data_IF_001816136736
#
_entry.id   IF_001816136736
#
_cell.length_a   1.000
_cell.length_b   1.000
_cell.length_c   1.000
_cell.angle_alpha   90.00
_cell.angle_beta   90.00
_cell.angle_gamma   90.00
#
_symmetry.space_group_name_H-M   'P 1'
#
loop_
_entity.id
_entity.type
_entity.pdbx_description
1 polymer ?
#
# COMPACT_ATOMS: atom_id res chain seq x y z
N UNK A 1 -3.29 9.08 -19.00
CA UNK A 1 -3.64 8.94 -18.03
C UNK A 1 -3.73 9.98 -16.89
N UNK A 2 -4.79 10.27 -16.35
CA UNK A 2 -4.75 11.22 -15.25
C UNK A 2 -4.98 11.12 -14.07
N UNK A 3 -4.92 9.33 -13.69
CA UNK A 3 -5.84 8.64 -12.21
C UNK A 3 -3.96 7.83 -11.82
N UNK A 4 -3.03 9.14 -12.12
CA UNK A 4 -1.12 8.45 -11.81
C UNK A 4 -0.81 8.72 -10.58
N UNK A 5 -1.65 9.74 -9.44
CA UNK A 5 -1.30 10.37 -8.59
C UNK A 5 -2.18 9.84 -7.18
N UNK A 6 -1.94 9.80 -6.25
CA UNK A 6 -2.54 9.32 -4.94
C UNK A 6 -1.80 10.44 -3.59
N UNK A 7 -2.72 10.90 -2.96
CA UNK A 7 -2.74 12.05 -1.57
C UNK A 7 -2.34 13.04 -2.26
N UNK A 8 -2.25 14.35 -1.60
CA UNK A 8 -2.15 15.74 -0.90
C UNK A 8 -0.76 16.53 -0.84
N UNK A 9 -0.81 16.34 0.05
CA UNK A 9 0.47 16.68 0.88
C UNK A 9 1.79 15.73 0.60
N UNK A 10 1.17 14.45 1.26
CA UNK A 10 2.49 13.46 0.95
C UNK A 10 1.83 12.43 0.00
N UNK A 11 2.11 13.06 -1.20
CA UNK A 11 1.53 12.24 -2.36
C UNK A 11 2.95 11.30 -3.03
N UNK A 12 2.52 10.81 -4.15
CA UNK A 12 2.81 10.14 -5.05
C UNK A 12 2.17 10.26 -6.26
N UNK A 13 3.23 9.81 -7.35
CA UNK A 13 2.89 9.78 -8.62
C UNK A 13 3.99 8.76 -9.27
N UNK A 14 3.13 7.52 -10.20
CA UNK A 14 3.41 6.62 -10.51
C UNK A 14 3.96 6.16 -12.13
N UNK A 15 4.58 5.42 -12.51
CA UNK A 15 5.24 5.37 -13.73
C UNK A 15 5.83 4.12 -14.02
N UNK A 16 5.71 3.22 -15.74
CA UNK A 16 5.92 2.11 -15.75
C UNK A 16 5.12 1.50 -16.24
N UNK A 17 5.18 0.16 -16.81
CA UNK A 17 4.31 -0.72 -17.32
C UNK A 17 4.94 -2.25 -16.68
N UNK A 18 4.17 -3.01 -16.36
CA UNK A 18 4.70 -4.32 -16.34
C UNK A 18 5.46 -5.53 -17.00
N UNK A 19 6.08 -5.28 -18.41
CA UNK A 19 6.87 -5.37 -18.79
C UNK A 19 7.67 -4.55 -19.72
N UNK A 20 7.82 -3.44 -19.18
CA UNK A 20 9.01 -2.04 -19.25
C UNK A 20 9.92 -2.12 -18.53
N UNK A 21 10.82 -1.39 -18.49
CA UNK A 21 12.20 -1.77 -18.53
C UNK A 21 12.65 -1.00 -17.20
N UNK A 22 11.52 -0.46 -16.44
CA UNK A 22 11.08 -0.56 -15.04
C UNK A 22 9.76 0.07 -14.86
N UNK A 23 9.45 -0.09 -13.24
CA UNK A 23 8.51 0.59 -12.77
C UNK A 23 9.18 1.67 -12.31
N UNK A 24 8.20 2.53 -11.51
CA UNK A 24 9.00 3.98 -10.53
C UNK A 24 8.04 4.63 -10.14
N UNK A 25 8.16 5.07 -9.37
CA UNK A 25 7.29 6.63 -8.47
C UNK A 25 8.12 7.80 -8.17
N UNK A 26 7.52 8.55 -8.02
CA UNK A 26 8.15 9.88 -7.63
C UNK A 26 7.19 10.10 -5.95
N UNK A 27 7.67 10.22 -4.85
CA UNK A 27 6.95 11.04 -3.60
C UNK A 27 7.68 12.12 -3.41
N UNK A 28 6.48 13.04 -3.42
CA UNK A 28 6.40 14.61 -2.55
C UNK A 28 6.03 14.96 -1.64
N UNK A 29 5.98 16.32 -0.75
CA UNK A 29 5.70 16.26 0.53
C UNK A 29 5.62 15.29 1.56
N UNK A 30 7.41 14.59 1.62
CA UNK A 30 7.84 13.88 2.51
C UNK A 30 9.02 15.11 3.30
N UNK A 31 8.67 15.23 4.56
CA UNK A 31 9.37 16.55 5.13
C UNK A 31 10.83 16.54 4.89
N UNK A 32 12.04 17.05 5.00
CA UNK A 32 13.58 17.27 4.96
C UNK A 32 13.60 16.74 6.58
N UNK A 33 14.86 16.17 6.73
CA UNK A 33 15.49 16.14 7.93
C UNK A 33 15.11 14.65 8.10
N UNK A 34 14.28 13.67 7.46
CA UNK A 34 14.13 12.38 7.79
C UNK A 34 15.11 11.50 7.45
N UNK A 35 15.84 10.41 8.59
CA UNK A 35 16.30 9.24 8.05
C UNK A 35 15.79 8.67 6.99
N UNK A 36 16.74 8.51 6.00
CA UNK A 36 15.75 7.06 4.83
C UNK A 36 17.10 6.40 3.92
N UNK A 37 16.53 4.96 4.52
CA UNK A 37 17.20 3.87 3.96
C UNK A 37 16.43 3.19 2.55
N UNK A 38 17.25 2.70 1.56
CA UNK A 38 17.00 2.59 0.05
C UNK A 38 16.95 0.54 1.00
N UNK A 39 17.41 -0.15 1.89
CA UNK A 39 17.49 -1.14 2.91
C UNK A 39 15.89 -1.14 2.90
N UNK A 40 15.38 -0.73 4.03
CA UNK A 40 14.17 -0.17 4.51
C UNK A 40 12.89 -0.82 3.55
N UNK A 41 13.27 0.82 2.27
CA UNK A 41 12.06 0.10 1.54
C UNK A 41 12.69 -0.95 0.50
N UNK A 42 13.63 -1.00 0.46
CA UNK A 42 13.74 -3.11 -0.40
C UNK A 42 12.98 -3.82 0.42
N UNK A 43 13.16 -4.21 1.86
CA UNK A 43 12.39 -5.19 3.41
C UNK A 43 10.68 -4.89 2.66
N UNK A 44 10.70 -3.46 2.29
CA UNK A 44 8.81 -3.28 2.36
C UNK A 44 8.54 -4.23 0.79
N UNK A 45 9.08 -3.95 -0.31
CA UNK A 45 9.59 -4.38 -1.63
C UNK A 45 9.25 -6.00 -1.75
N UNK A 46 9.92 -6.45 -0.76
CA UNK A 46 10.44 -8.11 -0.94
C UNK A 46 9.63 -8.55 0.05
N UNK A 47 8.75 -8.36 0.88
CA UNK A 47 7.29 -8.71 1.81
C UNK A 47 6.41 -8.57 0.45
N UNK A 48 6.47 -8.05 -0.56
CA UNK A 48 5.37 -8.33 -1.50
C UNK A 48 5.36 -8.85 -3.02
N UNK A 49 7.00 -9.30 -3.38
CA UNK A 49 7.45 -10.32 -3.74
C UNK A 49 6.50 -11.52 -3.99
N UNK A 50 6.45 -11.64 -5.54
CA UNK A 50 5.45 -13.32 -5.13
C UNK A 50 7.24 -13.94 -5.64
N UNK A 51 7.09 -15.32 -5.11
CA UNK A 51 7.64 -16.68 -5.25
C UNK A 51 8.39 -16.64 -4.03
N UNK A 52 8.43 -16.11 -2.63
CA UNK A 52 8.64 -16.41 -1.75
C UNK A 52 8.59 -18.08 -1.06
N UNK A 53 7.52 -18.80 -1.79
CA UNK A 53 6.75 -19.50 -1.18
C UNK A 53 6.00 -20.34 -2.39
N UNK A 54 5.66 -22.12 -2.76
CA UNK A 54 5.37 -22.59 -3.54
C UNK A 54 4.14 -22.07 -4.21
N UNK A 55 2.62 -21.17 -3.39
CA UNK A 55 2.18 -20.73 -3.30
C UNK A 55 1.89 -19.52 -4.70
N UNK A 56 2.57 -18.56 -4.86
CA UNK A 56 3.20 -17.39 -5.30
C UNK A 56 4.06 -17.77 -6.27
N UNK A 57 3.78 -17.26 -7.36
CA UNK A 57 4.44 -17.32 -8.90
C UNK A 57 6.20 -16.98 -8.55
N UNK A 58 7.00 -17.84 -8.97
CA UNK A 58 8.72 -17.93 -9.24
C UNK A 58 9.24 -16.99 -9.69
N UNK A 59 8.50 -15.83 -10.17
CA UNK A 59 9.54 -14.84 -10.52
C UNK A 59 10.51 -14.03 -9.94
N UNK A 60 11.79 -14.76 -10.01
CA UNK A 60 13.25 -13.99 -9.55
C UNK A 60 12.85 -12.30 -10.16
N UNK A 61 12.30 -11.68 -10.06
CA UNK A 61 11.98 -10.32 -10.29
C UNK A 61 13.24 -9.67 -9.37
N UNK A 62 14.43 -8.94 -8.94
CA UNK A 62 14.78 -9.08 -7.48
C UNK A 62 14.12 -7.49 -7.04
N UNK A 63 13.21 -6.74 -7.70
CA UNK A 63 12.50 -5.33 -7.36
C UNK A 63 13.41 -4.66 -6.67
N UNK A 64 14.72 -4.36 -7.20
CA UNK A 64 15.76 -4.11 -6.97
C UNK A 64 15.33 -2.45 -7.12
N UNK A 65 15.12 -1.77 -5.99
CA UNK A 65 14.63 -0.16 -5.92
C UNK A 65 16.27 0.62 -6.17
N UNK A 66 16.40 2.11 -6.45
CA UNK A 66 16.65 3.16 -6.69
C UNK A 66 16.51 4.33 -6.41
N UNK A 67 16.88 4.87 -5.12
CA UNK A 67 16.50 6.48 -5.16
C UNK A 67 17.12 6.80 -6.10
N UNK A 68 16.93 8.10 -6.69
CA UNK A 68 17.51 8.75 -7.96
C UNK A 68 17.44 10.47 -7.36
N UNK A 69 16.49 10.76 -6.66
CA UNK A 69 16.74 12.52 -5.50
C UNK A 69 15.94 12.44 -4.77
N UNK A 70 15.60 13.55 -3.93
CA UNK A 70 15.43 13.67 -3.03
C UNK A 70 15.91 13.23 -1.53
N UNK A 71 17.32 12.82 -1.73
CA UNK A 71 17.95 12.76 -0.48
C UNK A 71 19.32 13.50 -0.69
N UNK A 72 19.95 13.83 0.55
CA UNK A 72 21.59 14.35 0.53
C UNK A 72 21.76 13.29 1.93
N UNK A 73 23.17 12.38 1.50
CA UNK A 73 23.70 11.87 2.47
C UNK A 73 23.30 10.84 3.86
N UNK A 74 21.74 9.99 3.18
CA UNK A 74 20.91 9.21 3.67
C UNK A 74 19.80 9.98 4.61
N UNK A 75 19.61 11.61 4.27
CA UNK A 75 18.65 12.27 5.10
C UNK A 75 17.90 12.79 3.66
N UNK A 76 16.30 13.12 4.28
CA UNK A 76 15.26 13.37 3.15
C UNK A 76 15.80 15.33 3.02
N UNK A 77 15.42 15.67 1.57
CA UNK A 77 15.64 17.25 1.01
C UNK A 77 14.72 18.07 1.58
N UNK A 78 13.61 17.45 1.84
CA UNK A 78 12.31 18.36 1.28
C UNK A 78 11.52 18.19 0.04
N UNK A 79 12.08 17.96 -0.72
CA UNK A 79 12.32 18.01 -1.85
C UNK A 79 12.06 16.17 -2.99
N UNK A 80 11.03 16.42 -4.06
CA UNK A 80 10.45 14.98 -4.38
C UNK A 80 11.74 13.95 -4.64
N UNK A 81 11.57 12.72 -3.92
CA UNK A 81 12.00 11.46 -4.02
C UNK A 81 11.41 10.33 -5.04
N UNK A 82 12.74 10.62 -6.14
CA UNK A 82 12.55 9.39 -7.05
C UNK A 82 12.77 8.39 -6.87
N UNK A 83 12.47 7.27 -7.58
CA UNK A 83 12.92 5.71 -7.15
C UNK A 83 12.53 4.83 -8.41
N UNK A 84 13.51 3.99 -8.66
CA UNK A 84 13.56 3.22 -9.48
C UNK A 84 13.28 2.05 -9.23
N UNK A 85 12.10 0.86 -10.10
CA UNK A 85 12.70 -0.39 -9.73
C UNK A 85 12.57 -1.61 -10.62
N UNK A 86 13.44 -1.69 -11.25
CA UNK A 86 13.85 -2.25 -12.20
C UNK A 86 13.06 -3.74 -12.55
N UNK A 87 12.31 -3.88 -14.00
CA UNK A 87 12.13 -5.66 -14.45
C UNK A 87 13.33 -6.33 -15.41
N UNK A 88 13.58 -7.43 -14.48
CA UNK A 88 14.30 -8.06 -15.42
C UNK A 88 13.83 -9.18 -15.70
N UNK A 89 12.81 -9.44 -16.14
CA UNK A 89 11.87 -10.95 -16.65
C UNK A 89 10.55 -10.60 -17.54
N UNK A 90 10.57 -9.56 -18.08
CA UNK A 90 9.24 -9.56 -19.25
C UNK A 90 9.39 -10.24 -20.58
N UNK A 91 8.48 -11.39 -20.01
CA UNK A 91 8.22 -12.22 -21.55
C UNK A 91 7.11 -11.76 -22.01
N UNK A 92 7.29 -10.87 -22.76
CA UNK A 92 5.70 -10.30 -23.68
C UNK A 92 5.43 -11.35 -24.49
N UNK A 93 5.75 -12.09 -25.01
CA UNK A 93 5.45 -12.82 -26.27
C UNK A 93 4.60 -13.91 -26.16
N UNK A 94 4.43 -14.61 -24.68
CA UNK A 94 3.08 -15.51 -24.46
C UNK A 94 1.93 -14.30 -24.46
N UNK A 95 1.58 -13.26 -23.91
CA UNK A 95 0.54 -12.73 -24.58
C UNK A 95 0.01 -12.00 -25.75
N UNK A 96 0.56 -12.33 -26.64
CA UNK A 96 0.40 -11.87 -28.00
C UNK A 96 -0.92 -12.38 -28.90
N UNK A 97 -1.23 -13.46 -28.17
CA UNK A 97 -2.58 -14.24 -28.70
C UNK A 97 -3.94 -13.33 -28.24
N UNK A 98 -3.28 -12.60 -27.15
CA UNK A 98 -4.47 -11.68 -26.56
C UNK A 98 -4.52 -9.67 -27.00
N UNK A 99 -3.95 -10.10 -28.06
CA UNK A 99 -3.67 -8.11 -28.79
C UNK A 99 -5.41 -8.07 -28.89
N UNK A 100 -5.54 -8.71 -29.59
CA UNK A 100 -7.40 -8.51 -30.17
C UNK A 100 -8.53 -9.47 -29.90
N UNK A 101 -7.90 -10.33 -28.90
CA UNK A 101 -9.07 -11.34 -28.35
C UNK A 101 -8.87 -11.27 -26.56
N UNK A 102 -9.50 -10.07 -26.18
CA UNK A 102 -9.01 -9.89 -24.38
C UNK A 102 -9.05 -11.17 -23.83
N UNK A 103 -7.89 -11.24 -22.50
CA UNK A 103 -8.72 -12.00 -21.49
C UNK A 103 -9.92 -11.85 -21.59
N UNK A 104 -11.04 -12.95 -20.79
CA UNK A 104 -12.01 -12.75 -19.66
C UNK A 104 -11.46 -12.01 -18.52
N UNK A 105 -12.36 -10.80 -18.38
CA UNK A 105 -12.50 -10.08 -16.82
C UNK A 105 -11.23 -8.97 -16.81
N UNK A 106 -10.46 -9.23 -17.65
CA UNK A 106 -9.01 -7.91 -18.02
C UNK A 106 -9.27 -6.72 -18.28
N UNK A 107 -8.71 -5.79 -18.09
CA UNK A 107 -8.84 -4.87 -18.74
C UNK A 107 -8.16 -4.65 -20.53
N UNK A 108 -7.81 -5.69 -20.70
CA UNK A 108 -7.61 -5.98 -22.34
C UNK A 108 -8.17 -4.90 -23.57
N UNK A 109 -9.52 -5.35 -23.52
CA UNK A 109 -10.54 -4.45 -24.49
C UNK A 109 -11.08 -3.57 -24.29
N UNK A 110 -10.72 -2.83 -22.95
CA UNK A 110 -11.67 -1.79 -22.06
C UNK A 110 -10.29 -0.27 -22.12
N UNK A 111 -8.85 -0.79 -22.17
CA UNK A 111 -7.96 0.23 -22.78
C UNK A 111 -7.67 0.31 -23.79
N UNK A 112 -7.81 -0.63 -24.76
CA UNK A 112 -7.79 -0.27 -26.48
C UNK A 112 -9.01 0.57 -26.78
N UNK A 113 -10.21 0.28 -26.21
CA UNK A 113 -11.25 1.11 -26.65
C UNK A 113 -11.19 2.56 -26.17
N UNK A 114 -10.63 2.93 -24.86
CA UNK A 114 -10.62 4.12 -24.45
C UNK A 114 -8.95 4.91 -25.45
N UNK A 115 -7.97 4.16 -25.12
CA UNK A 115 -6.82 4.77 -25.82
C UNK A 115 -6.87 4.55 -26.98
N UNK A 116 -7.46 3.71 -27.91
CA UNK A 116 -6.76 3.10 -29.10
C UNK A 116 -5.52 2.56 -29.30
N UNK A 117 -5.05 2.11 -28.22
CA UNK A 117 -3.74 0.95 -28.10
C UNK A 117 -3.58 0.88 -26.67
N UNK A 118 -2.85 -0.34 -25.96
CA UNK A 118 -2.57 -0.48 -24.97
C UNK A 118 -0.87 -1.19 -25.33
N UNK A 119 -0.19 -0.91 -23.82
CA UNK A 119 1.01 -2.14 -24.19
C UNK A 119 0.80 -2.97 -23.68
N UNK A 120 0.39 -4.30 -25.27
CA UNK A 120 -0.39 -5.53 -25.00
C UNK A 120 0.41 -6.56 -23.91
N UNK A 121 1.84 -6.01 -23.67
CA UNK A 121 2.32 -7.52 -23.00
C UNK A 121 2.02 -7.55 -21.62
N UNK A 122 1.79 -8.73 -21.20
CA UNK A 122 0.69 -8.87 -19.67
C UNK A 122 -0.32 -8.08 -19.37
N UNK A 123 0.07 -7.06 -18.04
CA UNK A 123 -1.21 -6.43 -17.66
C UNK A 123 -1.20 -4.59 -18.44
N UNK A 124 -0.13 -4.58 -18.85
CA UNK A 124 0.87 -3.04 -19.14
C UNK A 124 0.46 -2.15 -17.99
N UNK A 125 -0.02 -1.37 -17.64
CA UNK A 125 -0.49 0.02 -17.33
C UNK A 125 -1.82 -0.86 -15.83
N UNK A 126 -2.17 -1.77 -16.12
CA UNK A 126 -3.69 -2.19 -15.37
C UNK A 126 -3.23 -3.36 -13.88
N UNK A 127 -1.53 -3.66 -14.63
CA UNK A 127 -1.17 -4.85 -14.10
C UNK A 127 -1.01 -4.54 -12.56
N UNK A 128 -1.00 -5.68 -11.50
CA UNK A 128 -1.07 -5.50 -10.11
C UNK A 128 0.49 -5.56 -9.63
N UNK A 129 1.40 -5.08 -11.21
CA UNK A 129 3.00 -5.32 -10.82
C UNK A 129 3.14 -3.65 -10.56
N UNK A 130 2.00 -2.42 -10.97
CA UNK A 130 1.73 -1.43 -10.69
C UNK A 130 2.07 -0.84 -8.98
N UNK A 131 1.48 -2.17 -8.07
CA UNK A 131 1.89 -1.88 -6.41
C UNK A 131 2.93 -1.59 -5.81
N UNK A 132 4.24 -2.01 -6.49
CA UNK A 132 5.54 -1.61 -6.50
C UNK A 132 6.15 -0.59 -5.78
N UNK A 133 5.46 0.32 -6.78
CA UNK A 133 5.19 1.66 -6.70
C UNK A 133 4.65 2.01 -5.65
N UNK A 134 3.91 1.66 -5.20
CA UNK A 134 2.94 1.72 -3.95
C UNK A 134 3.61 1.25 -2.50
N UNK A 135 4.17 0.28 -2.30
CA UNK A 135 4.92 -0.42 -1.35
C UNK A 135 5.88 0.61 -1.20
N UNK A 136 6.76 0.76 -2.39
CA UNK A 136 7.88 1.79 -2.36
C UNK A 136 7.75 2.95 -1.86
N UNK A 137 6.57 3.63 -2.16
CA UNK A 137 5.65 5.01 -1.59
C UNK A 137 5.68 4.70 0.01
N UNK A 138 5.13 3.49 0.49
CA UNK A 138 4.78 3.33 1.93
C UNK A 138 5.88 3.01 2.77
N UNK A 139 7.02 2.46 2.26
CA UNK A 139 8.22 2.37 2.71
C UNK A 139 8.55 3.72 3.30
N UNK A 140 8.63 4.46 2.15
CA UNK A 140 9.24 6.23 2.59
C UNK A 140 7.95 6.33 3.96
N UNK A 141 6.81 6.32 3.69
CA UNK A 141 5.63 6.79 4.42
C UNK A 141 6.07 6.09 6.00
N UNK A 142 6.03 4.78 6.05
CA UNK A 142 6.65 4.27 7.43
C UNK A 142 7.62 5.19 7.91
N UNK A 143 9.21 5.24 7.30
CA UNK A 143 10.31 5.66 7.87
C UNK A 143 10.19 7.38 8.58
N UNK A 144 9.22 7.80 8.09
CA UNK A 144 9.05 9.10 8.36
C UNK A 144 7.78 9.20 9.49
N UNK A 145 6.85 8.12 9.69
CA UNK A 145 5.95 8.21 10.92
C UNK A 145 6.95 7.25 12.06
N UNK A 146 7.86 6.17 11.67
CA UNK A 146 8.96 5.56 12.77
C UNK A 146 9.29 6.22 13.67
N UNK A 147 9.82 7.83 12.28
CA UNK A 147 10.50 9.07 13.17
C UNK A 147 9.34 10.21 13.86
N UNK A 148 8.67 10.13 13.83
CA UNK A 148 7.70 11.24 14.26
C UNK A 148 7.15 10.45 15.59
N UNK A 149 6.87 11.65 16.44
CA UNK A 149 6.54 11.69 18.30
C UNK A 149 5.25 11.09 18.11
N UNK A 150 4.71 10.03 16.62
CA UNK A 150 3.52 9.62 17.12
C UNK A 150 3.48 8.02 16.97
N UNK A 151 3.56 7.13 17.67
CA UNK A 151 3.66 5.72 17.84
C UNK A 151 2.74 5.26 16.80
N UNK A 152 2.67 5.58 15.79
CA UNK A 152 1.62 5.32 14.49
C UNK A 152 1.71 3.52 14.12
N UNK A 153 1.01 2.39 14.41
CA UNK A 153 1.42 1.39 13.96
C UNK A 153 0.36 0.89 13.23
N UNK A 154 0.95 0.35 12.18
CA UNK A 154 -0.15 -0.40 10.98
C UNK A 154 0.21 -2.02 10.76
N UNK A 155 -0.35 -2.85 10.34
CA UNK A 155 -0.86 -4.33 10.38
C UNK A 155 -1.86 -4.59 9.63
N UNK A 156 -1.73 -5.62 8.99
CA UNK A 156 -2.61 -6.48 8.10
C UNK A 156 -2.52 -7.83 7.88
N UNK A 157 -3.60 -8.55 7.77
CA UNK A 157 -3.12 -10.22 7.64
C UNK A 157 -4.61 -10.87 6.32
N UNK A 158 -4.07 -11.86 6.08
CA UNK A 158 -5.21 -12.30 5.24
C UNK A 158 -6.27 -13.13 6.55
N UNK A 159 -7.29 -12.57 6.23
CA UNK A 159 -8.79 -13.08 7.36
C UNK A 159 -9.24 -14.35 6.73
N UNK A 160 -9.54 -14.21 5.52
CA UNK A 160 -10.46 -15.19 4.79
C UNK A 160 -10.07 -16.18 3.27
N UNK A 161 -10.14 -17.01 2.62
CA UNK A 161 -9.64 -17.73 1.64
C UNK A 161 -10.81 -18.36 1.61
N UNK A 162 -11.64 -18.25 0.31
CA UNK A 162 -12.73 -18.76 -0.02
C UNK A 162 -14.14 -18.71 0.83
N UNK A 163 -14.19 -20.34 1.35
CA UNK A 163 -14.86 -20.36 3.00
C UNK A 163 -14.30 -20.44 3.94
N UNK A 164 -12.68 -20.16 3.99
CA UNK A 164 -11.85 -20.75 5.19
C UNK A 164 -11.86 -19.26 5.73
N UNK A 165 -12.46 -19.32 6.91
CA UNK A 165 -12.34 -17.84 7.80
C UNK A 165 -11.33 -17.77 9.33
N UNK A 166 -10.35 -16.80 9.17
CA UNK A 166 -9.73 -16.75 10.47
C UNK A 166 -10.61 -16.83 11.51
N UNK A 167 -10.50 -17.83 13.16
CA UNK A 167 -10.96 -16.70 14.40
C UNK A 167 -10.99 -15.56 14.22
N UNK A 168 -11.08 -15.00 15.86
CA UNK A 168 -10.96 -13.76 16.03
C UNK A 168 -9.56 -13.85 16.68
N UNK A 169 -8.68 -12.75 16.15
CA UNK A 169 -7.27 -12.64 16.66
C UNK A 169 -7.08 -11.40 17.08
N UNK A 170 -5.96 -11.50 18.08
CA UNK A 170 -5.90 -10.13 18.57
C UNK A 170 -4.57 -9.33 17.85
N UNK A 171 -4.16 -8.12 18.42
CA UNK A 171 -3.41 -7.66 17.84
C UNK A 171 -1.86 -7.72 17.65
N UNK A 172 -1.63 -8.60 18.55
CA UNK A 172 -0.56 -9.30 19.15
C UNK A 172 -0.13 -10.60 18.60
N UNK A 173 -1.45 -11.18 17.90
CA UNK A 173 -1.55 -12.31 17.31
C UNK A 173 -1.15 -11.81 15.55
N UNK A 174 -1.99 -10.68 15.41
CA UNK A 174 -1.54 -10.12 14.19
C UNK A 174 0.08 -10.06 14.13
N UNK A 175 0.55 -9.45 15.00
CA UNK A 175 2.31 -8.81 15.20
C UNK A 175 2.94 -10.31 15.06
N UNK A 176 2.62 -11.31 15.26
CA UNK A 176 3.69 -12.21 15.55
C UNK A 176 3.89 -13.17 14.43
N UNK A 177 2.17 -13.67 14.13
CA UNK A 177 2.48 -14.28 13.36
C UNK A 177 2.28 -14.12 11.58
N UNK A 178 1.50 -13.13 11.17
CA UNK A 178 1.30 -12.43 9.60
C UNK A 178 2.30 -13.03 9.06
N UNK A 179 3.62 -13.21 9.85
CA UNK A 179 4.95 -12.73 8.41
C UNK A 179 5.45 -14.50 8.81
N UNK A 180 5.05 -15.64 9.54
CA UNK A 180 5.30 -16.45 9.79
C UNK A 180 5.06 -17.49 8.82
N UNK A 181 4.21 -17.41 8.04
CA UNK A 181 3.39 -18.20 6.97
C UNK A 181 3.06 -17.73 5.64
N UNK A 182 2.65 -18.26 4.63
CA UNK A 182 3.35 -18.20 3.39
C UNK A 182 1.58 -17.51 2.93
N UNK A 183 0.51 -17.43 3.86
CA UNK A 183 -0.88 -17.15 3.54
C UNK A 183 -0.62 -15.54 4.15
N UNK A 184 0.52 -15.31 5.25
CA UNK A 184 0.23 -14.13 6.06
C UNK A 184 -0.72 -13.72 6.64
N UNK A 185 -2.03 -15.33 7.14
CA UNK A 185 -2.74 -14.70 8.54
C UNK A 185 -2.27 -14.86 9.76
N UNK A 186 -2.64 -14.53 10.39
CA UNK A 186 -2.50 -14.16 11.72
C UNK A 186 -3.08 -15.38 12.58
N UNK A 187 -3.95 -16.18 12.17
CA UNK A 187 -4.38 -17.52 12.97
C UNK A 187 -3.72 -18.40 11.92
N UNK A 188 -2.84 -19.28 12.78
CA UNK A 188 -1.90 -20.47 12.16
C UNK A 188 -2.43 -21.67 11.91
N UNK A 189 -3.75 -22.07 12.55
CA UNK A 189 -4.19 -23.09 12.33
C UNK A 189 -5.25 -23.00 11.06
N UNK A 190 -5.55 -21.39 10.47
CA UNK A 190 -6.67 -21.51 9.31
C UNK A 190 -5.55 -20.96 8.42
N UNK A 191 -4.63 -20.54 8.80
CA UNK A 191 -3.33 -20.35 7.75
C UNK A 191 -3.12 -21.41 6.85
N UNK A 192 -2.81 -22.79 8.01
CA UNK A 192 -2.87 -24.29 7.13
C UNK A 192 -4.21 -24.94 6.28
N UNK A 193 -5.06 -24.48 6.98
CA UNK A 193 -6.15 -24.96 5.85
C UNK A 193 -6.32 -24.09 4.67
N UNK A 194 -6.21 -22.68 4.67
CA UNK A 194 -6.06 -21.72 4.01
C UNK A 194 -5.44 -22.22 2.43
N UNK A 195 -3.92 -22.31 3.18
CA UNK A 195 -2.89 -23.15 2.21
C UNK A 195 -3.31 -24.06 1.31
N UNK A 196 -3.52 -25.43 2.20
CA UNK A 196 -3.94 -26.19 1.46
C UNK A 196 -5.54 -26.15 0.40
N UNK A 197 -6.18 -25.17 0.51
CA UNK A 197 -7.29 -24.78 -0.14
C UNK A 197 -6.85 -23.91 -1.46
N UNK A 198 -5.75 -23.32 -1.67
CA UNK A 198 -5.08 -22.23 -2.48
C UNK A 198 -4.46 -23.41 -3.36
N UNK A 199 -3.93 -24.08 -2.99
CA UNK A 199 -3.25 -25.44 -3.09
C UNK A 199 -3.81 -25.99 -4.15
N UNK A 200 -4.83 -26.82 -3.88
CA UNK A 200 -6.07 -27.37 -4.55
C UNK A 200 -6.53 -26.36 -5.34
N UNK A 201 -6.45 -25.44 -5.68
CA UNK A 201 -7.29 -24.17 -6.72
C UNK A 201 -6.08 -24.16 -7.38
N UNK A 202 -4.69 -24.40 -7.17
CA UNK A 202 -3.59 -24.18 -8.46
C UNK A 202 -3.60 -25.95 -9.11
N UNK A 203 -3.51 -27.27 -8.40
CA UNK A 203 -3.88 -28.12 -9.10
C UNK A 203 -4.90 -27.84 -9.94
N UNK A 204 -6.18 -27.98 -9.41
CA UNK A 204 -7.10 -27.41 -10.47
C UNK A 204 -7.01 -26.45 -11.95
N UNK A 205 -6.12 -26.03 -11.89
CA UNK A 205 -5.58 -24.64 -12.79
C UNK A 205 -7.03 -24.02 -12.66
N UNK A 206 -6.75 -23.26 -11.28
CA UNK A 206 -8.13 -21.96 -11.27
C UNK A 206 -7.56 -21.51 -9.88
N UNK A 207 -8.53 -20.61 -9.54
CA UNK A 207 -8.25 -19.57 -8.39
C UNK A 207 -9.34 -19.51 -7.43
N UNK A 208 -9.01 -18.79 -6.27
CA UNK A 208 -9.94 -18.63 -5.12
C UNK A 208 -9.53 -17.05 -5.35
N UNK A 209 -10.95 -16.51 -4.29
CA UNK A 209 -10.40 -14.53 -3.80
C UNK A 209 -10.67 -14.90 -2.30
N UNK A 210 -10.63 -14.15 -1.82
CA UNK A 210 -10.28 -13.76 -0.45
C UNK A 210 -10.56 -12.29 0.66
N UNK A 211 -10.11 -12.12 1.88
CA UNK A 211 -9.94 -10.69 2.17
C UNK A 211 -8.94 -10.18 3.09
N UNK A 212 -8.41 -8.98 2.97
CA UNK A 212 -7.51 -9.12 4.00
C UNK A 212 -8.40 -7.83 5.30
N UNK A 213 -8.06 -8.74 6.61
CA UNK A 213 -7.77 -7.47 7.78
C UNK A 213 -7.05 -6.43 7.96
N UNK A 214 -7.08 -4.94 8.54
CA UNK A 214 -6.14 -4.64 8.55
C UNK A 214 -6.52 -3.95 10.08
N UNK A 215 -5.56 -3.45 10.51
CA UNK A 215 -5.84 -2.17 11.69
C UNK A 215 -4.56 -1.09 12.09
N UNK A 216 -5.07 -0.22 12.13
CA UNK A 216 -3.86 1.09 12.72
C UNK A 216 -4.01 1.67 14.10
N UNK A 217 -3.14 1.70 15.00
CA UNK A 217 -2.79 2.05 16.29
C UNK A 217 -2.35 3.11 16.42
N UNK A 218 -2.57 4.33 17.27
CA UNK A 218 -1.70 5.46 17.74
C UNK A 218 -2.30 6.46 16.69
N UNK A 219 -2.98 6.36 15.60
CA UNK A 219 -3.49 7.50 15.27
C UNK A 219 -3.91 8.38 15.57
N UNK A 220 -3.52 9.61 15.45
CA UNK A 220 -4.44 10.70 16.36
C UNK A 220 -5.78 11.07 16.18
N UNK A 221 -6.52 11.54 16.87
CA UNK A 221 -7.94 11.78 16.74
C UNK A 221 -7.86 12.80 16.09
N UNK A 222 -9.28 13.49 15.16
CA UNK A 222 -9.13 14.83 14.61
C UNK A 222 -8.83 14.74 12.97
N UNK A 223 -8.00 13.54 12.40
CA UNK A 223 -7.71 13.39 11.45
C UNK A 223 -8.98 13.03 10.25
N UNK A 224 -8.64 13.59 8.91
CA UNK A 224 -9.93 13.43 8.23
C UNK A 224 -10.19 14.49 7.78
N UNK A 225 -11.12 15.16 6.46
CA UNK A 225 -11.94 16.16 5.92
C UNK A 225 -13.20 16.34 5.63
N UNK A 226 -14.46 16.02 5.89
CA UNK A 226 -15.69 15.50 6.56
C UNK A 226 -16.46 15.83 4.61
N UNK A 227 -17.08 14.96 4.44
CA UNK A 227 -18.41 14.71 3.14
C UNK A 227 -17.30 13.96 1.94
N UNK A 228 -16.50 14.85 1.11
CA UNK A 228 -16.16 14.36 -0.17
C UNK A 228 -14.36 13.41 0.23
N UNK A 229 -14.02 14.06 1.11
CA UNK A 229 -12.31 13.95 1.55
C UNK A 229 -12.43 13.45 2.98
N UNK A 230 -12.85 12.73 3.39
CA UNK A 230 -13.32 12.31 4.80
C UNK A 230 -11.71 11.52 4.83
N UNK A 231 -11.42 11.06 5.87
CA UNK A 231 -10.49 9.51 6.56
C UNK A 231 -11.08 8.50 5.90
N UNK A 232 -12.50 7.70 5.98
CA UNK A 232 -12.65 7.27 5.61
C UNK A 232 -13.08 7.02 4.06
N UNK A 233 -13.74 7.71 2.96
CA UNK A 233 -13.98 8.39 1.89
C UNK A 233 -12.24 8.35 1.06
N UNK A 234 -10.96 8.58 1.49
CA UNK A 234 -9.58 8.38 0.85
C UNK A 234 -9.23 7.36 1.17
N UNK A 235 -9.32 6.36 2.72
CA UNK A 235 -8.68 5.42 2.88
C UNK A 235 -9.54 4.61 1.83
N UNK A 236 -10.74 4.33 1.32
CA UNK A 236 -12.10 3.92 0.53
C UNK A 236 -11.12 3.93 -0.94
N UNK A 237 -11.08 5.10 -1.46
CA UNK A 237 -10.34 5.19 -2.53
C UNK A 237 -9.11 4.24 -2.59
N UNK A 238 -8.12 4.67 -1.75
CA UNK A 238 -6.92 3.64 -1.55
C UNK A 238 -7.21 2.12 -2.13
N UNK A 239 -7.98 1.64 -0.84
CA UNK A 239 -8.23 -0.12 -1.07
C UNK A 239 -9.50 -0.15 -2.40
N UNK A 240 -9.97 0.73 -3.14
CA UNK A 240 -10.68 0.56 -4.49
C UNK A 240 -9.49 0.24 -5.37
N UNK A 241 -8.39 1.18 -5.31
CA UNK A 241 -7.50 1.29 -6.38
C UNK A 241 -6.24 -0.06 -6.17
N UNK A 242 -6.22 -1.01 -5.27
CA UNK A 242 -5.92 -2.53 -5.63
C UNK A 242 -6.81 -2.88 -6.88
N UNK A 243 -5.31 -3.53 -7.30
CA UNK A 243 -6.60 -4.36 -8.24
C UNK A 243 -7.32 -5.71 -7.44
N UNK A 244 -7.91 -5.93 -8.33
CA UNK A 244 -9.08 -6.95 -8.10
C UNK A 244 -10.26 -6.62 -7.14
N UNK A 245 -9.81 -5.53 -6.08
CA UNK A 245 -10.82 -5.10 -5.21
C UNK A 245 -12.45 -4.56 -5.31
N UNK A 246 -13.41 -6.20 -4.69
CA UNK A 246 -14.85 -5.79 -4.79
C UNK A 246 -15.56 -4.30 -3.56
N UNK A 247 -15.01 -4.76 -2.66
CA UNK A 247 -15.63 -4.41 -1.07
C UNK A 247 -14.39 -4.02 -0.05
N UNK A 248 -15.20 -3.04 0.65
CA UNK A 248 -14.16 -1.96 1.77
C UNK A 248 -15.00 -1.85 2.67
N UNK A 249 -14.49 -2.39 4.04
CA UNK A 249 -15.61 -2.28 4.86
C UNK A 249 -15.07 -1.55 5.80
N UNK A 250 -15.19 -1.07 7.26
CA UNK A 250 -14.66 -0.57 8.27
C UNK A 250 -15.71 -0.82 9.63
N UNK A 251 -15.16 -1.37 10.48
CA UNK A 251 -15.81 -1.44 12.16
C UNK A 251 -16.90 -2.89 11.64
N UNK A 252 -17.92 -2.11 11.93
CA UNK A 252 -19.18 -3.57 12.16
C UNK A 252 -19.12 -4.29 10.46
N UNK A 253 -18.42 -2.75 9.57
CA UNK A 253 -18.71 -2.54 8.37
C UNK A 253 -20.62 -3.27 7.68
N UNK A 254 -20.43 -4.56 7.04
CA UNK A 254 -21.79 -4.34 6.29
C UNK A 254 -23.07 -5.22 6.93
N UNK A 255 -22.49 -5.31 8.53
CA UNK A 255 -23.49 -6.12 9.57
C UNK A 255 -24.08 -5.35 10.19
N UNK A 256 -23.69 -3.78 9.81
CA UNK A 256 -24.43 -2.66 10.51
C UNK A 256 -25.94 -2.00 9.86
N UNK A 257 -25.72 -2.78 8.86
CA UNK A 257 -27.35 -3.21 8.50
C UNK A 257 -28.73 -3.46 8.81
N UNK A 258 -28.21 -4.57 9.96
CA UNK A 258 -28.91 -5.58 10.46
C UNK A 258 -29.35 -4.96 11.60
N UNK A 259 -28.23 -4.21 12.44
CA UNK A 259 -28.77 -3.62 13.49
C UNK A 259 -29.17 -2.50 14.41
N UNK A 260 -30.14 -2.88 14.73
CA UNK A 260 -31.24 -1.46 15.38
C UNK A 260 -30.22 -0.13 16.12
N UNK A 261 -30.53 1.23 15.67
CA UNK A 261 -29.71 2.30 15.95
C UNK A 261 -29.17 2.66 17.43
N UNK A 262 -30.20 1.64 18.55
CA UNK A 262 -29.12 1.40 20.20
C UNK A 262 -28.49 0.51 20.54
N UNK A 263 -28.29 -0.24 19.16
CA UNK A 263 -27.41 -1.20 19.55
C UNK A 263 -26.51 -0.96 18.66
N UNK A 264 -26.27 -0.16 17.65
CA UNK A 264 -24.92 0.03 16.80
C UNK A 264 -24.03 1.56 17.64
N UNK A 265 -24.95 2.31 18.75
CA UNK A 265 -24.69 3.47 18.94
C UNK A 265 -23.66 3.37 20.40
N UNK A 266 -22.42 4.29 19.91
CA UNK A 266 -21.38 3.88 21.54
C UNK A 266 -21.63 4.85 22.52
N UNK A 267 -21.95 4.40 23.47
CA UNK A 267 -21.82 5.17 24.78
C UNK A 267 -20.13 5.71 24.73
N UNK A 268 -20.51 6.68 25.61
CA UNK A 268 -19.19 7.96 26.50
C UNK A 268 -18.82 7.82 27.27
N UNK A 269 -17.75 7.83 27.66
CA UNK A 269 -17.10 7.84 28.88
C UNK A 269 -16.08 8.95 28.82
N UNK A 270 -15.34 9.56 29.89
CA UNK A 270 -14.15 10.21 30.14
C UNK A 270 -13.13 9.43 30.22
N UNK A 271 -11.67 9.38 29.36
CA UNK A 271 -10.51 8.57 29.63
C UNK A 271 -10.02 8.77 31.28
N UNK A 272 -9.86 7.64 31.76
CA UNK A 272 -8.98 7.87 32.64
C UNK A 272 -7.55 7.74 32.58
N UNK A 273 -7.01 7.48 31.69
CA UNK A 273 -5.68 7.27 31.48
C UNK A 273 -5.07 5.88 31.19
N UNK A 274 -6.27 5.19 31.51
CA UNK A 274 -6.00 3.59 31.32
C UNK A 274 -5.59 3.11 30.09
N UNK A 275 -6.30 3.53 29.29
CA UNK A 275 -6.16 2.42 27.88
C UNK A 275 -5.10 2.91 26.87
N UNK A 276 -4.12 2.36 26.57
CA UNK A 276 -2.78 1.60 25.60
C UNK A 276 -3.33 2.23 24.28
N UNK A 277 -4.44 1.84 23.64
CA UNK A 277 -4.92 1.48 22.03
C UNK A 277 -5.70 2.91 21.61
N UNK A 278 -5.80 4.33 22.71
CA UNK A 278 -6.53 5.19 22.26
C UNK A 278 -6.05 6.30 22.44
N UNK A 279 -5.42 7.15 21.54
CA UNK A 279 -4.99 8.25 21.23
C UNK A 279 -5.55 9.05 21.91
N UNK A 280 -5.70 9.36 23.15
CA UNK A 280 -6.18 10.97 24.15
C UNK A 280 -5.45 11.28 25.05
N UNK A 281 -5.96 12.13 25.95
CA UNK A 281 -5.69 12.88 27.19
C UNK A 281 -6.54 12.38 27.99
N UNK A 282 -5.97 11.93 29.79
CA UNK A 282 -7.10 12.28 30.57
C UNK A 282 -8.18 13.05 30.82
N UNK A 283 -9.31 12.56 30.82
CA UNK A 283 -10.96 13.42 31.15
C UNK A 283 -10.93 14.61 29.43
N UNK A 284 -10.68 13.50 28.88
CA UNK A 284 -10.92 13.97 27.22
C UNK A 284 -12.44 12.90 26.81
N UNK A 285 -13.80 13.48 26.28
CA UNK A 285 -14.63 12.44 26.52
C UNK A 285 -14.09 11.10 24.85
N UNK A 286 -13.90 9.68 25.37
CA UNK A 286 -14.04 8.64 24.83
C UNK A 286 -14.94 7.84 24.30
N UNK A 287 -15.23 7.08 22.88
CA UNK A 287 -16.30 5.91 22.54
C UNK A 287 -16.10 5.27 24.00
N UNK A 288 -16.84 4.54 24.53
CA UNK A 288 -17.04 3.05 25.47
C UNK A 288 -16.58 1.82 24.30
N UNK A 289 -17.15 1.91 23.18
CA UNK A 289 -17.00 1.00 21.78
C UNK A 289 -15.83 1.76 20.71
N UNK A 290 -15.92 0.25 19.86
CA UNK A 290 -15.46 0.53 18.80
C UNK A 290 -15.97 0.28 17.63
N UNK A 291 -16.72 -0.43 17.24
CA UNK A 291 -18.02 -0.63 16.60
C UNK A 291 -17.91 0.25 14.74
N UNK A 292 -18.04 1.46 15.16
CA UNK A 292 -17.58 2.66 14.13
C UNK A 292 -16.02 2.28 13.52
N UNK A 293 -15.71 1.45 14.16
CA UNK A 293 -14.15 1.20 13.24
C UNK A 293 -12.80 2.66 13.31
N UNK A 294 -13.10 3.26 14.45
CA UNK A 294 -12.07 4.36 14.96
C UNK A 294 -12.61 5.77 13.83
N UNK A 295 -13.71 5.67 13.02
CA UNK A 295 -14.16 6.38 12.61
C UNK A 295 -15.64 6.83 12.76
N UNK A 296 -15.87 8.28 13.09
CA UNK A 296 -16.85 8.90 13.07
C UNK A 296 -17.07 10.03 12.72
N UNK A 297 -18.51 10.48 11.91
CA UNK A 297 -18.40 11.73 10.51
C UNK A 297 -17.57 11.66 9.97
N UNK A 298 -16.54 11.09 9.51
CA UNK A 298 -15.58 10.98 8.46
C UNK A 298 -14.11 11.38 9.35
N UNK A 299 -14.18 11.20 10.40
CA UNK A 299 -12.72 11.55 11.27
C UNK A 299 -12.78 10.72 12.07
N UNK A 300 -11.02 10.62 12.56
CA UNK A 300 -10.39 9.51 13.31
C UNK A 300 -10.77 10.11 14.76
N UNK A 301 -11.30 8.95 15.50
CA UNK A 301 -11.87 8.80 16.95
C UNK A 301 -10.43 9.03 17.65
N UNK A 302 -8.97 8.75 17.59
CA UNK A 302 -8.26 8.07 18.41
C UNK A 302 -8.55 6.77 18.79
N UNK A 303 -9.39 5.80 18.71
CA UNK A 303 -9.54 4.30 18.49
C UNK A 303 -8.78 3.58 17.56
N UNK A 304 -8.52 2.68 17.44
CA UNK A 304 -8.22 1.18 16.88
C UNK A 304 -8.94 1.90 15.50
N UNK A 305 -8.32 2.01 14.46
CA UNK A 305 -9.01 2.28 12.80
C UNK A 305 -8.81 0.68 12.17
N UNK A 306 -9.79 -0.45 12.26
CA UNK A 306 -9.95 -1.16 11.79
C UNK A 306 -10.73 -1.59 10.46
N UNK A 307 -10.66 -2.54 9.55
CA UNK A 307 -11.68 -3.16 8.79
C UNK A 307 -11.41 -3.80 7.75
N UNK A 308 -12.06 -4.18 6.41
CA UNK A 308 -11.77 -5.38 6.02
C UNK A 308 -11.65 -4.93 4.11
N UNK A 309 -10.58 -5.53 3.23
CA UNK A 309 -11.10 -5.38 1.78
C UNK A 309 -11.13 -6.72 1.08
N UNK A 310 -11.73 -7.00 0.16
CA UNK A 310 -12.12 -8.04 -0.52
C UNK A 310 -11.63 -7.91 -1.74
N UNK A 311 -11.29 -9.55 -2.16
CA UNK A 311 -10.94 -9.30 -3.93
C UNK A 311 -11.73 -10.70 -4.22
N UNK A 312 -11.45 -10.59 -5.91
CA UNK A 312 -12.34 -11.26 -5.86
C UNK A 312 -11.05 -11.88 -6.81
N UNK A 313 -11.44 -13.71 -7.51
CA UNK A 313 -10.61 -14.44 -7.57
C UNK A 313 -9.57 -14.20 -8.81
N UNK A 314 -8.22 -13.97 -8.84
CA UNK A 314 -7.44 -14.01 -10.36
C UNK A 314 -8.38 -14.40 -11.87
N UNK A 315 -8.16 -13.36 -12.68
CA UNK A 315 -8.81 -14.58 -13.62
C UNK A 315 -7.93 -14.66 -14.91
N UNK A 316 -6.66 -14.44 -14.82
CA UNK A 316 -5.52 -15.43 -15.54
C UNK A 316 -5.68 -16.75 -15.06
N UNK A 317 -6.65 -17.63 -15.16
CA UNK A 317 -6.73 -19.31 -14.98
C UNK A 317 -6.22 -20.22 -15.93
N UNK A 318 -5.27 -21.28 -15.80
CA UNK A 318 -5.02 -22.19 -17.14
C UNK A 318 -6.54 -22.84 -17.55
N UNK A 319 -7.30 -23.01 -16.92
CA UNK A 319 -8.97 -23.55 -17.57
C UNK A 319 -9.02 -23.01 -18.66
N UNK A 320 -9.29 -23.43 -19.85
CA UNK A 320 -10.13 -22.81 -21.23
C UNK A 320 -11.44 -21.92 -20.44
N UNK A 321 -11.03 -20.80 -21.50
CA UNK A 321 -12.08 -19.96 -21.27
C UNK A 321 -12.76 -19.22 -22.85
N UNK A 322 -13.97 -18.61 -23.01
CA UNK A 322 -14.20 -18.19 -24.32
C UNK A 322 -13.66 -16.81 -24.21
N UNK A 323 -13.52 -16.39 -25.18
CA UNK A 323 -13.29 -14.80 -25.98
C UNK A 323 -13.97 -14.56 -27.05
N UNK A 324 -13.77 -13.51 -27.55
CA UNK A 324 -13.83 -12.48 -28.97
C UNK A 324 -12.90 -11.77 -29.76
N UNK A 325 -12.49 -12.06 -30.50
CA UNK A 325 -11.17 -11.24 -31.39
C UNK A 325 -12.33 -9.99 -31.96
N UNK A 326 -12.26 -9.02 -31.60
CA UNK A 326 -12.89 -7.61 -32.44
C UNK A 326 -12.56 -7.16 -33.32
N UNK A 327 -10.94 -7.67 -34.22
CA UNK A 327 -10.31 -7.72 -35.56
C UNK A 327 -11.00 -8.52 -36.38
N UNK A 328 -11.07 -9.78 -36.06
CA UNK A 328 -11.48 -11.09 -37.05
C UNK A 328 -12.94 -11.05 -36.82
N UNK A 329 -13.45 -10.95 -35.33
CA UNK A 329 -14.95 -11.33 -35.65
C UNK A 329 -15.28 -12.48 -35.01
N UNK A 330 -14.46 -13.22 -34.68
CA UNK A 330 -14.52 -14.85 -34.11
C UNK A 330 -14.82 -15.21 -33.22
N UNK A 331 -15.39 -16.05 -32.48
CA UNK A 331 -15.28 -16.74 -31.13
C UNK A 331 -13.88 -17.20 -31.18
N UNK A 332 -13.16 -17.44 -29.97
CA UNK A 332 -11.75 -18.06 -29.68
C UNK A 332 -11.91 -18.68 -28.36
N UNK A 333 -11.21 -19.57 -27.86
CA UNK A 333 -11.04 -19.98 -26.78
C UNK A 333 -9.47 -20.00 -26.18
N UNK A 334 -9.79 -19.10 -24.94
CA UNK A 334 -8.52 -18.40 -24.44
C UNK A 334 -8.27 -19.38 -23.36
N UNK A 335 -6.78 -19.49 -23.68
CA UNK A 335 -6.51 -20.07 -22.21
C UNK A 335 -5.06 -19.49 -22.13
N UNK A 336 -4.84 -18.97 -20.58
CA UNK A 336 -3.89 -17.93 -19.87
C UNK A 336 -2.17 -19.05 -19.50
N UNK A 337 -1.65 -19.53 -20.29
CA UNK A 337 -0.41 -20.43 -19.83
C UNK A 337 0.58 -20.04 -18.83
N UNK A 338 1.03 -20.71 -17.93
CA UNK A 338 1.92 -20.02 -16.88
C UNK A 338 1.70 -20.34 -15.16
N UNK A 339 2.53 -19.12 -14.82
CA UNK A 339 2.90 -19.92 -13.14
C UNK A 339 1.97 -18.02 -12.88
N UNK A 340 0.26 -18.38 -12.87
CA UNK A 340 0.00 -17.17 -12.46
C UNK A 340 -0.75 -17.90 -10.82
N UNK A 341 -0.56 -16.42 -9.54
CA UNK A 341 -1.29 -16.59 -8.30
C UNK A 341 -2.22 -17.11 -8.45
N UNK A 342 -2.74 -18.40 -7.49
CA UNK A 342 -3.94 -19.33 -7.63
C UNK A 342 -4.76 -17.93 -6.53
N UNK A 343 -4.65 -16.95 -5.83
CA UNK A 343 -5.19 -16.07 -4.76
C UNK A 343 -3.85 -15.15 -4.21
N UNK A 344 -4.50 -13.64 -4.37
CA UNK A 344 -4.35 -12.43 -4.22
C UNK A 344 -3.78 -11.51 -2.79
N UNK A 345 -5.02 -12.21 -2.25
CA UNK A 345 -4.50 -11.37 -0.63
C UNK A 345 -3.52 -11.80 0.32
N UNK A 346 -2.67 -12.31 0.35
CA UNK A 346 -1.56 -12.82 0.55
C UNK A 346 0.02 -11.92 -0.13
N UNK A 347 -0.18 -11.24 -1.05
CA UNK A 347 0.29 -10.52 -1.53
C UNK A 347 -0.06 -8.96 -1.28
N UNK A 348 -1.53 -9.27 -1.15
CA UNK A 348 -2.13 -7.82 -0.76
C UNK A 348 -1.39 -7.31 0.25
N UNK A 349 -1.35 -8.23 1.38
CA UNK A 349 -0.95 -7.42 2.89
C UNK A 349 -0.07 -6.61 2.61
N UNK A 350 1.46 -6.46 2.18
CA UNK A 350 1.61 -5.37 1.93
C UNK A 350 1.59 -4.24 1.44
N UNK A 351 0.53 -4.36 0.44
CA UNK A 351 -0.05 -3.32 -0.25
C UNK A 351 -0.80 -2.30 0.49
N UNK A 352 -1.76 -3.27 1.51
CA UNK A 352 -2.86 -2.51 1.98
C UNK A 352 -1.99 -2.07 3.07
N UNK A 353 -1.30 -2.21 3.54
CA UNK A 353 -0.34 -1.96 4.54
C UNK A 353 0.35 -0.63 4.34
N UNK A 354 0.75 -0.25 3.21
CA UNK A 354 1.93 1.02 2.30
C UNK A 354 0.67 1.53 1.92
N UNK A 355 -0.36 1.50 1.88
CA UNK A 355 -1.48 2.40 1.44
C UNK A 355 -2.53 2.75 2.53
N UNK A 356 -2.43 2.06 3.86
CA UNK A 356 -2.81 2.57 5.02
C UNK A 356 -2.16 3.58 5.31
N UNK A 357 -0.66 3.38 5.81
CA UNK A 357 0.71 4.42 6.17
C UNK A 357 0.82 5.66 5.49
N UNK A 358 0.76 5.66 3.74
CA UNK A 358 0.52 6.82 3.03
C UNK A 358 -0.62 8.06 3.22
N UNK A 359 -1.81 7.34 3.50
CA UNK A 359 -3.18 8.34 3.94
C UNK A 359 -3.00 8.27 5.04
N UNK A 360 -2.74 7.47 6.72
CA UNK A 360 -2.47 8.47 7.44
C UNK A 360 -1.57 9.61 8.03
N UNK A 361 -0.26 9.48 6.93
CA UNK A 361 0.84 10.81 7.05
C UNK A 361 0.36 11.61 6.34
N UNK A 362 -0.48 11.22 4.93
CA UNK A 362 -0.97 12.47 4.45
C UNK A 362 -1.91 13.53 5.05
N UNK A 363 -2.70 12.85 6.14
CA UNK A 363 -3.66 13.35 6.84
C UNK A 363 -2.74 13.93 8.19
N UNK A 364 -2.00 13.22 8.57
CA UNK A 364 -1.05 13.87 9.74
C UNK A 364 -0.69 15.02 9.03
N UNK A 365 0.41 15.48 7.57
CA UNK A 365 0.64 16.40 7.50
C UNK A 365 -0.03 17.80 6.85
N UNK A 366 -1.24 17.05 6.59
CA UNK A 366 -2.60 17.83 6.37
C UNK A 366 -2.98 18.39 7.76
N UNK A 367 -3.44 18.33 8.55
CA UNK A 367 -3.60 18.69 10.15
C UNK A 367 -2.49 19.14 11.01
N UNK A 368 -1.29 19.20 10.42
CA UNK A 368 -0.16 19.95 11.09
C UNK A 368 0.24 18.90 12.25
N UNK A 369 -0.04 17.87 12.35
CA UNK A 369 0.28 16.56 13.39
C UNK A 369 2.09 16.50 13.14
N UNK A 370 2.13 17.07 12.20
CA UNK A 370 3.81 16.15 11.69
C UNK A 370 4.26 17.60 10.70
N UNK A 371 5.28 18.70 10.54
CA UNK A 371 5.31 19.58 9.93
C UNK A 371 5.40 19.36 8.62
N UNK A 372 5.31 19.67 7.32
CA UNK A 372 5.35 19.07 6.46
C UNK A 372 6.43 19.93 5.23
N UNK A 373 7.69 20.86 6.12
CA UNK A 373 8.66 21.20 5.49
C UNK A 373 9.72 20.16 5.96
N UNK A 374 9.82 20.18 7.22
CA UNK A 374 11.13 19.99 8.40
C UNK A 374 10.33 18.73 9.34
N UNK A 375 11.07 17.67 9.49
CA UNK A 375 10.41 16.60 10.91
C UNK A 375 10.79 17.70 11.91
N UNK A 376 12.25 18.21 12.24
CA UNK A 376 12.14 18.88 13.23
C UNK A 376 11.07 20.29 13.46
N UNK A 377 10.41 20.10 12.83
CA UNK A 377 9.46 21.83 13.06
C UNK A 377 10.44 23.09 13.13
N UNK A 378 11.70 23.44 12.84
CA UNK A 378 12.52 24.55 13.37
C UNK A 378 12.92 24.81 11.99
N UNK A 379 12.20 26.33 11.42
CA UNK A 379 12.80 26.95 10.23
C UNK A 379 14.07 27.97 10.60
N UNK A 380 15.17 27.79 10.16
CA UNK A 380 16.20 28.79 9.86
C UNK A 380 16.88 28.54 11.04
N UNK A 381 16.96 26.73 11.98
CA UNK A 381 17.91 26.35 12.72
C UNK A 381 19.13 25.03 11.65
N UNK A 382 20.35 25.34 11.87
CA UNK A 382 21.05 24.51 10.71
C UNK A 382 22.08 23.46 11.46
N UNK A 383 21.75 23.35 13.11
CA UNK A 383 22.76 22.78 13.65
C UNK A 383 21.79 21.92 14.04
N UNK A 384 22.13 20.70 13.01
CA UNK A 384 21.16 19.35 12.62
C UNK A 384 21.70 18.39 11.77
N UNK A 385 21.36 17.12 12.02
CA UNK A 385 22.63 15.94 11.61
C UNK A 385 22.17 15.82 9.97
N UNK A 386 21.23 16.49 9.34
CA UNK A 386 21.05 16.48 8.12
C UNK A 386 21.97 17.63 7.23
N UNK A 387 22.26 18.75 7.80
CA UNK A 387 22.82 20.26 7.69
C UNK A 387 23.92 20.29 6.94
N UNK A 388 24.00 20.37 5.69
CA UNK A 388 25.77 20.58 5.27
C UNK A 388 26.61 21.26 5.75
N UNK A 389 27.76 21.24 6.37
CA UNK A 389 29.14 22.06 7.05
C UNK A 389 29.12 22.91 5.70
N UNK A 390 30.41 23.73 6.18
CA UNK A 390 31.31 24.35 5.65
C UNK A 390 32.41 23.18 4.98
N UNK A 391 32.46 23.23 3.85
CA UNK A 391 34.06 22.54 3.43
C UNK A 391 35.00 23.08 4.46
N UNK A 392 35.75 21.88 5.40
CA UNK A 392 36.81 22.36 5.95
C UNK A 392 38.08 22.12 5.22
N UNK A 393 37.83 21.42 4.56
CA UNK A 393 39.03 20.95 3.12
C UNK A 393 38.51 21.56 1.46
N UNK A 394 39.31 23.02 0.80
CA UNK A 394 39.31 23.31 -0.06
C UNK A 394 39.87 21.72 -1.02
N UNK A 395 38.55 21.22 -1.83
CA UNK A 395 38.96 20.21 -2.68
C UNK A 395 40.38 20.73 -3.22
N UNK A 396 41.62 19.82 -3.80
CA UNK A 396 42.77 20.29 -4.25
C UNK A 396 42.20 20.22 -6.04
N UNK A 397 41.27 19.36 -6.46
CA UNK A 397 40.58 19.70 -7.70
C UNK A 397 39.14 20.00 -8.14
N UNK A 398 38.92 21.41 -7.36
CA UNK A 398 37.53 22.15 -7.39
C UNK A 398 37.65 23.47 -8.11
N UNK A 399 37.31 23.70 -9.54
CA UNK A 399 37.54 24.77 -10.07
C UNK A 399 36.89 26.21 -9.72
N UNK A 400 36.33 26.18 -8.20
CA UNK A 400 35.35 27.01 -8.03
C UNK A 400 35.69 27.14 -6.18
N UNK A 401 36.11 28.18 -5.87
CA UNK A 401 36.43 28.68 -4.59
C UNK A 401 35.58 29.99 -3.69
N UNK A 402 35.53 29.59 -2.23
CA UNK A 402 35.01 30.50 -1.57
C UNK A 402 35.37 31.60 -0.61
N UNK A 403 36.03 32.54 -0.64
CA UNK A 403 36.92 32.58 0.10
C UNK A 403 36.32 33.99 1.43
N UNK A 404 36.84 33.14 2.60
CA UNK A 404 36.33 34.49 3.93
C UNK A 404 36.84 35.65 3.22
N UNK A 405 35.92 36.96 3.16
CA UNK A 405 36.07 38.27 2.64
C UNK A 405 36.03 38.95 4.77
N UNK A 406 37.39 39.16 4.51
CA UNK A 406 37.78 40.04 5.86
C UNK A 406 36.76 41.49 5.93
N UNK A 407 36.44 41.92 6.77
CA UNK A 407 35.53 43.06 6.92
C UNK A 407 36.84 43.95 7.95
N UNK A 408 37.78 44.93 6.97
CA UNK A 408 38.55 45.40 7.68
C UNK A 408 38.40 46.46 8.61
#
# INVERSE_FOLDING_TARGET
MNGNEFGRLFRFTTFGESHGEAMGCTVSGCPAGVEISEEEVQKELDRRKPGQSMITTSRGEPDEVSIKSGTLEGYTTGTPIGMVIQNKDARSGKYEPFITAPRPSHGDYTYSAKFGTRNWGGGGRSSARETVNWVAAGAVAKQVLDQSDHDVQVKAHVNQIGSITAEDVTWEDMLEHTEDNEVRCADPEKAEEMRDAIDRYQEEGDSIGGSVYFECRGVPRGLGAPRFDSFAARMGKAMFSIPATTAVEYGQGREAREMAGVDRNEDWEFDDGTRDDVVSEEGDPVPVGNDHGGLQGGITTGEPIYGEATWHAPVSIPKKQETVDWETGETKEAQVVGRHDPSLPPRAVPVVEAMLRVTILDFMLLAGRINPDRLDGRPGEYDTAYHPESPQNDPDDADTMTETVDED
#
